data_IF_964244452189
#
_entry.id   IF_964244452189
#
_cell.length_a   1.000
_cell.length_b   1.000
_cell.length_c   1.000
_cell.angle_alpha   90.00
_cell.angle_beta   90.00
_cell.angle_gamma   90.00
#
_symmetry.space_group_name_H-M   'P 1'
#
loop_
_entity.id
_entity.type
_entity.pdbx_description
1 polymer ?
#
# COMPACT_ATOMS: atom_id res chain seq x y z
N UNK A 1 -10.53 51.70 29.03
CA UNK A 1 -10.12 53.18 28.06
C UNK A 1 -10.37 52.50 26.92
N UNK A 2 -11.39 52.14 26.21
CA UNK A 2 -12.56 53.61 25.06
C UNK A 2 -11.47 53.29 23.96
N UNK A 3 -12.35 53.44 23.06
CA UNK A 3 -13.71 53.02 22.54
C UNK A 3 -13.69 52.63 21.23
N UNK A 4 -14.78 51.43 20.73
CA UNK A 4 -16.16 52.20 20.19
C UNK A 4 -15.76 52.83 18.43
N UNK A 5 -16.49 51.68 17.32
CA UNK A 5 -16.96 52.94 16.69
C UNK A 5 -17.16 51.63 15.74
N UNK A 6 -17.51 51.20 15.32
CA UNK A 6 -19.71 51.23 14.43
C UNK A 6 -19.39 51.56 13.10
N UNK A 7 -20.04 50.96 12.20
CA UNK A 7 -21.21 51.42 11.56
C UNK A 7 -20.72 51.16 9.92
N UNK A 8 -21.56 50.62 9.15
CA UNK A 8 -21.57 51.07 7.74
C UNK A 8 -22.46 49.82 7.10
N UNK A 9 -23.89 49.55 7.04
CA UNK A 9 -24.08 48.66 6.01
C UNK A 9 -24.27 49.72 4.67
N UNK A 10 -24.44 49.12 3.90
CA UNK A 10 -25.57 49.16 2.71
C UNK A 10 -25.89 48.50 1.39
N UNK A 11 -26.76 47.10 1.51
CA UNK A 11 -27.04 47.07 0.45
C UNK A 11 -28.20 47.95 -0.47
N UNK A 12 -28.49 48.31 -1.34
CA UNK A 12 -29.54 47.58 -2.14
C UNK A 12 -29.44 47.41 -4.26
N UNK A 13 -30.14 45.94 -4.46
CA UNK A 13 -31.09 45.73 -4.64
C UNK A 13 -30.72 46.02 -6.46
N UNK A 14 -31.78 45.43 -7.16
CA UNK A 14 -32.59 45.46 -7.98
C UNK A 14 -32.11 45.94 -9.71
N UNK A 15 -32.75 45.17 -10.16
CA UNK A 15 -32.56 45.13 -12.32
C UNK A 15 -32.46 43.80 -12.67
N UNK A 16 -33.43 43.33 -12.73
CA UNK A 16 -34.54 42.85 -13.58
C UNK A 16 -34.50 43.20 -15.27
N UNK A 17 -34.40 42.07 -15.86
CA UNK A 17 -35.59 42.05 -16.60
C UNK A 17 -34.46 41.68 -18.36
N UNK A 18 -34.56 40.09 -18.53
CA UNK A 18 -34.30 40.40 -20.25
C UNK A 18 -34.06 39.19 -21.01
N UNK A 19 -35.05 38.63 -21.49
CA UNK A 19 -34.73 37.79 -22.77
C UNK A 19 -35.01 36.64 -23.19
N UNK A 20 -35.74 35.73 -23.24
CA UNK A 20 -35.44 33.93 -23.51
C UNK A 20 -34.56 34.44 -24.81
N UNK A 21 -33.52 33.03 -25.09
CA UNK A 21 -33.18 33.17 -26.33
C UNK A 21 -33.27 31.30 -26.18
N UNK A 22 -34.29 30.30 -26.46
CA UNK A 22 -34.14 29.06 -26.80
C UNK A 22 -32.96 28.98 -27.92
N UNK A 23 -32.10 28.48 -27.39
CA UNK A 23 -31.58 27.52 -28.26
C UNK A 23 -31.23 26.05 -28.09
N UNK A 24 -31.44 25.80 -28.81
CA UNK A 24 -31.93 23.34 -28.76
C UNK A 24 -30.62 23.26 -29.25
N UNK A 25 -29.63 22.80 -28.81
CA UNK A 25 -28.20 22.04 -29.04
C UNK A 25 -28.38 20.14 -28.66
N UNK A 26 -28.90 20.15 -29.64
CA UNK A 26 -28.91 18.10 -29.22
C UNK A 26 -27.69 18.31 -29.43
N UNK A 27 -26.63 17.76 -28.19
CA UNK A 27 -24.87 17.08 -28.73
C UNK A 27 -25.33 16.27 -27.81
N UNK A 28 -25.56 15.35 -28.25
CA UNK A 28 -25.09 13.94 -27.76
C UNK A 28 -23.51 13.88 -27.38
N UNK A 29 -22.77 14.09 -25.95
CA UNK A 29 -21.94 13.49 -25.91
C UNK A 29 -22.12 12.50 -24.83
N UNK A 30 -21.68 11.12 -25.61
CA UNK A 30 -20.98 9.97 -24.90
C UNK A 30 -19.64 10.74 -24.37
N UNK A 31 -19.56 11.16 -23.24
CA UNK A 31 -19.06 11.40 -21.98
C UNK A 31 -19.01 10.84 -21.02
N UNK A 32 -18.45 9.31 -21.11
CA UNK A 32 -18.40 8.27 -20.03
C UNK A 32 -17.17 8.83 -19.14
N UNK A 33 -17.31 10.00 -18.60
CA UNK A 33 -16.93 10.34 -17.31
C UNK A 33 -16.44 8.87 -16.01
N UNK A 34 -15.96 7.97 -16.22
CA UNK A 34 -15.44 7.07 -15.37
C UNK A 34 -15.13 7.85 -13.74
N UNK A 35 -15.93 8.18 -13.47
CA UNK A 35 -15.55 8.14 -11.81
C UNK A 35 -14.48 7.43 -11.35
N UNK A 36 -13.56 7.69 -11.62
CA UNK A 36 -12.35 6.69 -10.53
C UNK A 36 -12.51 6.86 -9.30
N UNK A 37 -13.26 5.97 -8.62
CA UNK A 37 -13.50 5.67 -7.26
C UNK A 37 -12.09 5.36 -6.92
N UNK A 38 -11.54 6.14 -6.35
CA UNK A 38 -10.39 6.05 -5.57
C UNK A 38 -10.33 5.23 -4.09
N UNK A 39 -10.81 3.77 -4.52
CA UNK A 39 -10.84 2.88 -3.52
C UNK A 39 -9.39 2.44 -3.90
N UNK A 40 -9.05 2.18 -2.76
CA UNK A 40 -7.32 1.60 -2.25
C UNK A 40 -7.46 0.48 -2.62
N UNK A 41 -8.76 -0.56 -3.06
CA UNK A 41 -8.77 -2.24 -3.54
C UNK A 41 -8.24 -2.62 -4.87
N UNK A 42 -6.95 -2.23 -5.36
CA UNK A 42 -7.01 -2.38 -6.50
C UNK A 42 -6.44 -3.71 -5.60
N UNK A 43 -6.74 -4.70 -6.37
CA UNK A 43 -6.03 -6.29 -6.33
C UNK A 43 -4.61 -6.16 -6.56
N UNK A 44 -3.28 -6.69 -6.19
CA UNK A 44 -2.14 -6.76 -6.40
C UNK A 44 -2.18 -7.43 -8.27
N UNK A 45 -1.32 -6.88 -9.39
CA UNK A 45 -1.19 -6.99 -10.10
C UNK A 45 -0.60 -9.04 -10.60
N UNK A 46 -1.82 -9.59 -10.99
CA UNK A 46 -1.73 -10.74 -11.01
C UNK A 46 -0.01 -11.87 -11.26
N UNK A 47 0.25 -10.75 -12.08
CA UNK A 47 1.83 -11.56 -12.97
C UNK A 47 2.85 -11.14 -11.95
N UNK A 48 2.72 -9.72 -10.93
CA UNK A 48 3.64 -9.17 -10.07
C UNK A 48 3.43 -10.42 -8.79
N UNK A 49 2.57 -11.19 -8.44
CA UNK A 49 2.03 -11.54 -7.17
C UNK A 49 2.51 -13.34 -7.40
N UNK A 50 2.53 -13.85 -9.06
CA UNK A 50 2.50 -14.78 -9.61
C UNK A 50 4.57 -15.15 -9.29
N UNK A 51 4.89 -13.66 -9.81
CA UNK A 51 6.28 -14.18 -9.97
C UNK A 51 7.00 -14.35 -8.06
N UNK A 52 6.64 -13.98 -7.54
CA UNK A 52 6.55 -13.93 -5.94
C UNK A 52 6.09 -15.58 -5.60
N UNK A 53 5.35 -16.21 -5.74
CA UNK A 53 5.37 -17.66 -5.45
C UNK A 53 6.14 -18.62 -5.24
N UNK A 54 5.97 -19.54 -4.32
CA UNK A 54 6.73 -20.45 -4.02
C UNK A 54 7.37 -19.73 -2.62
N UNK A 55 8.05 -20.66 -2.37
CA UNK A 55 8.99 -20.57 -1.27
C UNK A 55 10.63 -20.29 -0.99
N UNK A 56 10.87 -18.98 -0.45
CA UNK A 56 12.05 -18.34 -0.21
C UNK A 56 12.75 -18.45 1.33
N UNK A 57 14.20 -18.87 1.10
CA UNK A 57 15.27 -19.26 1.66
C UNK A 57 15.88 -17.91 1.96
N UNK A 58 16.67 -17.62 3.02
CA UNK A 58 18.08 -16.68 3.22
C UNK A 58 18.96 -17.22 2.20
N UNK A 59 19.40 -16.23 1.88
CA UNK A 59 20.51 -16.29 0.66
C UNK A 59 21.80 -16.77 1.41
N UNK A 60 22.14 -16.39 2.65
CA UNK A 60 23.45 -16.91 3.62
C UNK A 60 23.07 -16.77 5.00
N UNK A 61 23.53 -17.40 5.88
CA UNK A 61 23.37 -16.99 7.16
C UNK A 61 23.62 -16.11 8.06
N UNK A 62 22.71 -14.97 7.60
CA UNK A 62 21.93 -13.73 8.17
C UNK A 62 22.01 -13.96 9.58
N UNK A 63 21.98 -15.09 10.68
CA UNK A 63 21.98 -14.89 11.59
C UNK A 63 19.79 -14.92 12.10
N UNK A 64 19.70 -14.82 11.46
CA UNK A 64 18.09 -14.78 10.95
C UNK A 64 17.63 -16.13 10.32
N UNK A 65 17.25 -17.46 11.06
CA UNK A 65 16.08 -18.38 10.47
C UNK A 65 15.05 -17.79 10.04
N UNK A 66 14.85 -18.03 8.45
CA UNK A 66 13.56 -17.73 8.27
C UNK A 66 13.28 -18.29 6.92
N UNK A 67 12.01 -18.95 7.08
CA UNK A 67 11.71 -19.27 5.73
C UNK A 67 9.96 -18.91 4.98
N UNK A 68 9.78 -18.14 4.05
CA UNK A 68 8.36 -17.75 3.35
C UNK A 68 8.29 -18.61 1.99
N UNK A 69 6.57 -18.43 2.34
CA UNK A 69 6.19 -19.46 1.36
C UNK A 69 5.04 -18.42 0.68
N UNK A 70 4.86 -18.06 -0.22
CA UNK A 70 3.76 -17.27 -1.00
C UNK A 70 3.11 -18.26 -1.54
N UNK A 71 1.72 -18.57 -1.04
CA UNK A 71 0.71 -19.17 -1.98
C UNK A 71 -0.82 -18.10 -2.28
N UNK A 72 -0.81 -18.07 -3.76
CA UNK A 72 -1.84 -17.29 -3.94
C UNK A 72 -1.46 -15.50 -2.86
N UNK A 73 -2.62 -15.06 -2.56
CA UNK A 73 -2.51 -13.97 -1.62
C UNK A 73 -2.33 -13.93 -0.25
N UNK A 74 -1.69 -15.22 0.22
CA UNK A 74 -1.24 -15.63 1.77
C UNK A 74 -0.09 -15.68 1.48
N UNK A 75 0.67 -15.25 2.61
CA UNK A 75 2.08 -15.61 3.00
C UNK A 75 2.22 -16.35 4.29
N UNK A 76 2.79 -17.94 4.29
CA UNK A 76 3.35 -18.21 5.25
C UNK A 76 4.56 -18.22 5.57
N UNK A 77 5.21 -17.45 7.15
CA UNK A 77 7.01 -17.00 7.20
C UNK A 77 6.56 -17.56 8.26
N UNK A 78 8.09 -18.59 8.31
CA UNK A 78 8.99 -19.00 9.77
C UNK A 78 9.50 -17.66 9.99
N UNK A 79 9.66 -16.92 10.67
CA UNK A 79 10.87 -16.35 11.57
C UNK A 79 11.59 -16.24 12.80
N UNK A 80 12.61 -16.79 13.00
CA UNK A 80 13.53 -17.35 14.21
C UNK A 80 12.67 -18.66 15.10
N UNK A 81 11.65 -19.06 14.67
CA UNK A 81 10.72 -20.05 15.24
C UNK A 81 9.38 -19.42 15.31
N UNK A 82 8.75 -18.30 14.65
CA UNK A 82 7.63 -18.02 14.88
C UNK A 82 6.97 -17.90 13.61
N UNK A 83 6.15 -18.60 13.82
CA UNK A 83 5.15 -19.03 12.23
C UNK A 83 4.05 -17.94 12.46
N UNK A 84 4.11 -17.03 11.02
CA UNK A 84 3.29 -16.25 10.40
C UNK A 84 2.35 -16.47 9.53
N UNK A 85 1.11 -16.17 9.43
CA UNK A 85 -0.01 -16.28 8.21
C UNK A 85 -0.04 -14.72 7.94
N UNK A 86 0.12 -14.02 7.19
CA UNK A 86 -0.36 -13.16 6.38
C UNK A 86 -1.19 -12.68 5.39
N UNK A 87 -1.79 -11.96 4.85
CA UNK A 87 -2.09 -11.84 3.58
C UNK A 87 -1.35 -10.73 2.99
N UNK A 88 -0.95 -10.80 1.21
CA UNK A 88 -0.77 -9.87 1.12
C UNK A 88 -0.94 -9.02 0.27
N UNK A 89 -0.58 -7.96 0.12
CA UNK A 89 -0.67 -7.03 -0.56
C UNK A 89 0.13 -6.47 -1.31
N UNK A 90 0.69 -6.28 -2.51
CA UNK A 90 1.84 -5.67 -3.07
C UNK A 90 1.74 -4.49 -4.06
N UNK A 91 2.36 -3.35 -4.03
CA UNK A 91 1.96 -2.36 -5.55
C UNK A 91 3.50 -2.41 -6.29
N UNK A 92 3.63 -3.36 -7.24
CA UNK A 92 4.82 -2.96 -8.19
C UNK A 92 5.33 -1.63 -8.49
N UNK A 93 4.33 -1.05 -8.84
CA UNK A 93 4.70 0.37 -9.23
C UNK A 93 4.92 1.31 -8.28
N UNK A 94 5.00 1.25 -7.28
CA UNK A 94 5.03 2.42 -6.21
C UNK A 94 6.60 2.93 -6.43
N UNK A 95 6.84 4.19 -6.12
CA UNK A 95 7.64 5.12 -5.99
C UNK A 95 8.71 5.51 -4.89
N UNK A 96 9.71 5.47 -4.17
CA UNK A 96 10.93 5.30 -5.32
C UNK A 96 11.21 3.31 -5.40
N UNK A 97 10.31 2.59 -4.45
CA UNK A 97 10.73 0.89 -4.74
C UNK A 97 8.79 0.46 -4.43
N UNK A 98 9.08 -0.63 -5.19
CA UNK A 98 8.04 -1.66 -5.12
C UNK A 98 7.91 -1.82 -3.69
N UNK A 99 6.31 -2.09 -3.27
CA UNK A 99 5.80 -2.06 -1.92
C UNK A 99 5.50 -3.22 -1.55
N UNK A 100 5.40 -3.95 0.15
CA UNK A 100 4.51 -4.98 -0.01
C UNK A 100 3.72 -4.65 1.26
N UNK A 101 2.48 -5.03 1.30
CA UNK A 101 1.92 -4.98 3.00
C UNK A 101 1.30 -6.16 2.82
N UNK A 102 1.75 -6.67 4.21
CA UNK A 102 1.61 -8.20 5.39
C UNK A 102 0.48 -7.46 6.12
N UNK A 103 -0.73 -8.11 6.21
CA UNK A 103 -1.61 -8.23 7.38
C UNK A 103 -1.57 -9.32 7.51
N UNK A 104 -1.32 -9.27 9.28
CA UNK A 104 -1.00 -10.57 9.83
C UNK A 104 -2.10 -11.38 10.27
N UNK A 105 -3.04 -12.30 10.39
CA UNK A 105 -4.07 -12.82 10.31
C UNK A 105 -3.92 -14.09 11.31
N UNK A 106 -2.42 -14.65 11.48
CA UNK A 106 -1.98 -15.51 12.68
C UNK A 106 -0.36 -15.19 12.97
N UNK A 107 -0.32 -15.26 14.10
CA UNK A 107 1.21 -15.21 14.97
C UNK A 107 1.00 -15.18 16.55
N UNK A 108 2.11 -14.69 16.49
CA UNK A 108 2.55 -14.45 18.29
C UNK A 108 1.44 -13.50 18.35
N UNK A 109 1.12 -13.36 19.69
CA UNK A 109 -0.03 -12.61 20.01
C UNK A 109 0.03 -10.84 19.72
N UNK A 110 1.19 -10.69 20.05
CA UNK A 110 2.12 -9.34 19.86
C UNK A 110 1.88 -8.66 18.45
N UNK A 111 1.64 -9.49 17.34
CA UNK A 111 1.75 -9.47 16.06
C UNK A 111 0.41 -9.57 15.85
N UNK A 112 -0.46 -10.29 16.06
CA UNK A 112 -1.58 -10.59 15.47
C UNK A 112 -2.97 -9.36 15.18
N UNK A 113 -3.28 -9.35 14.05
CA UNK A 113 -4.19 -8.03 13.90
C UNK A 113 -3.75 -7.17 13.44
N UNK A 114 -1.93 -7.12 13.49
CA UNK A 114 -1.35 -5.75 12.97
C UNK A 114 -0.95 -6.27 11.67
N UNK A 115 -0.17 -5.29 10.67
CA UNK A 115 0.13 -4.86 9.30
C UNK A 115 1.88 -4.83 9.53
N UNK A 116 2.36 -5.21 9.13
CA UNK A 116 3.80 -5.26 8.80
C UNK A 116 3.83 -4.29 7.22
N UNK A 117 4.61 -3.48 7.20
CA UNK A 117 4.56 -2.74 5.60
C UNK A 117 6.06 -2.99 5.10
N UNK A 118 6.56 -2.71 4.24
CA UNK A 118 7.68 -3.12 3.39
C UNK A 118 7.63 -2.39 2.19
N UNK A 119 9.11 -2.97 1.68
CA UNK A 119 9.78 -2.61 0.77
C UNK A 119 9.84 -3.88 -0.16
N UNK A 120 9.64 -4.23 -1.30
CA UNK A 120 10.37 -5.68 -2.29
C UNK A 120 11.18 -4.92 -3.34
N UNK A 121 12.16 -6.31 -3.23
CA UNK A 121 12.61 -6.10 -5.08
C UNK A 121 12.94 -7.41 -5.55
N UNK A 122 12.04 -7.87 -6.39
CA UNK A 122 12.74 -9.19 -7.09
C UNK A 122 13.55 -9.37 -8.55
N UNK A 123 14.60 -9.96 -8.29
CA UNK A 123 15.36 -9.87 -9.45
C UNK A 123 15.87 -11.78 -9.58
N UNK A 124 15.10 -12.14 -10.56
CA UNK A 124 14.97 -13.41 -11.04
C UNK A 124 14.97 -14.52 -9.84
N UNK A 125 16.00 -15.20 -9.49
CA UNK A 125 15.46 -16.04 -8.57
C UNK A 125 15.90 -15.76 -6.62
N UNK A 126 16.22 -14.43 -6.55
CA UNK A 126 16.65 -13.27 -5.33
C UNK A 126 15.42 -12.31 -5.25
N UNK A 127 14.86 -12.72 -4.05
CA UNK A 127 13.89 -11.68 -3.39
C UNK A 127 14.60 -10.69 -2.26
N UNK A 128 14.58 -9.40 -2.37
CA UNK A 128 15.13 -8.92 -1.09
C UNK A 128 13.42 -7.95 -0.65
N UNK A 129 13.35 -8.42 0.92
CA UNK A 129 11.99 -7.55 1.75
C UNK A 129 12.74 -6.89 2.51
N UNK A 130 12.31 -5.46 3.32
CA UNK A 130 12.65 -4.72 3.89
C UNK A 130 11.27 -4.41 4.44
N UNK A 131 11.14 -5.30 5.72
CA UNK A 131 9.39 -4.86 5.72
C UNK A 131 9.81 -4.57 7.45
N UNK A 132 8.66 -3.84 8.02
CA UNK A 132 8.82 -3.00 9.35
C UNK A 132 8.48 -4.05 10.13
N UNK A 133 8.44 -3.70 11.80
CA UNK A 133 8.04 -4.43 12.76
C UNK A 133 6.69 -4.66 13.03
N UNK A 134 5.53 -5.64 12.98
CA UNK A 134 4.11 -5.34 13.34
C UNK A 134 3.83 -3.83 14.14
N UNK A 135 3.20 -3.57 13.23
CA UNK A 135 2.55 -1.99 13.17
C UNK A 135 3.62 -1.03 13.64
N UNK A 136 4.20 -0.86 12.85
CA UNK A 136 5.44 0.10 12.54
C UNK A 136 5.15 0.50 11.17
N UNK A 137 5.54 2.17 10.87
CA UNK A 137 6.15 2.43 9.66
C UNK A 137 6.60 1.81 8.65
N UNK A 138 6.09 2.10 7.45
CA UNK A 138 6.92 1.21 6.38
C UNK A 138 8.61 2.11 6.30
N UNK A 139 9.39 1.26 5.95
CA UNK A 139 10.98 1.42 5.53
C UNK A 139 10.86 2.54 4.54
N UNK A 140 11.41 3.47 4.36
CA UNK A 140 11.87 4.17 3.68
C UNK A 140 13.43 3.59 2.53
N UNK A 141 13.80 2.69 3.43
CA UNK A 141 15.03 1.64 2.27
C UNK A 141 14.95 0.50 2.44
N UNK A 142 16.30 -0.32 1.78
CA UNK A 142 16.16 -1.28 1.94
C UNK A 142 17.30 -1.70 3.30
N UNK A 143 17.12 -1.29 4.29
CA UNK A 143 18.20 -1.54 5.35
C UNK A 143 17.03 -1.67 6.88
N UNK A 144 18.12 -2.52 7.76
CA UNK A 144 17.83 -3.43 8.94
C UNK A 144 17.55 -1.97 9.89
N UNK A 145 16.70 -1.41 10.41
CA UNK A 145 16.50 -0.53 11.01
C UNK A 145 16.28 -0.98 12.84
N UNK A 146 16.85 -1.06 13.91
CA UNK A 146 16.59 -1.73 15.50
C UNK A 146 15.65 -1.20 15.78
N UNK A 147 14.92 -2.22 16.38
CA UNK A 147 13.00 -2.38 16.66
C UNK A 147 12.47 -1.42 15.79
N UNK A 148 12.53 -1.50 14.49
CA UNK A 148 11.85 -0.67 13.29
C UNK A 148 11.17 -1.23 12.37
N UNK A 149 12.35 -1.89 11.67
CA UNK A 149 12.55 -2.92 10.34
C UNK A 149 13.60 -3.69 10.20
N UNK A 150 13.40 -4.47 9.51
CA UNK A 150 14.12 -5.90 9.11
C UNK A 150 14.42 -5.93 7.50
N UNK A 151 15.53 -6.47 7.26
CA UNK A 151 15.76 -6.92 5.61
C UNK A 151 15.99 -8.31 6.07
N UNK A 152 15.60 -8.26 4.74
CA UNK A 152 15.83 -10.57 4.20
C UNK A 152 16.59 -10.14 3.16
N UNK A 153 17.71 -10.92 2.96
CA UNK A 153 17.63 -11.32 1.64
C UNK A 153 17.58 -12.94 1.03
N UNK A 154 16.74 -13.62 0.54
CA UNK A 154 15.98 -14.63 0.12
C UNK A 154 16.59 -15.26 -1.91
N UNK A 155 16.80 -15.94 -1.66
CA UNK A 155 16.51 -17.31 -2.61
C UNK A 155 15.46 -17.91 -3.00
N UNK A 156 14.91 -18.17 -4.27
CA UNK A 156 14.15 -19.31 -4.10
C UNK A 156 14.42 -20.35 -3.88
N UNK A 157 13.70 -21.80 -2.91
CA UNK A 157 13.99 -22.74 -3.02
C UNK A 157 13.52 -23.63 -4.37
N UNK A 158 14.63 -24.35 -4.97
CA UNK A 158 14.07 -25.13 -5.75
C UNK A 158 13.82 -26.66 -5.44
N UNK A 159 12.66 -26.96 -6.00
CA UNK A 159 11.78 -28.15 -5.56
C UNK A 159 12.77 -29.39 -6.30
N UNK A 160 13.41 -30.04 -5.44
CA UNK A 160 14.24 -30.94 -6.20
C UNK A 160 13.39 -32.24 -6.45
#
# INVERSE_FOLDING_TARGET
>A
MMLMNRMGMRAPATGMSGLLVLAVWAGLFFGGGAARAIGDDAAPPAEALEALQGTWIPVDDQGIDSKWTFEGQTLKATVNGADYTCKVKIDPTAKPNATIDLAIEDGPEDSKGKMSQGLYKLTGDKLTLCVSLPGKDRPKAFETAEGESQLFELKKEKKS
#
